data_IF_613551430748
#
_entry.id   IF_613551430748
#
_cell.length_a   1.000
_cell.length_b   1.000
_cell.length_c   1.000
_cell.angle_alpha   90.00
_cell.angle_beta   90.00
_cell.angle_gamma   90.00
#
_symmetry.space_group_name_H-M   'P 1'
#
loop_
_entity.id
_entity.type
_entity.pdbx_description
1 polymer ?
2 non-polymer ?
3 water ?
#
# COMPACT_ATOMS: atom_id res chain seq x y z
N UNK A 10 18.95 4.00 -16.61
CA UNK A 10 18.56 5.19 -15.80
C UNK A 10 18.88 5.02 -14.33
N UNK A 11 19.07 6.14 -13.63
CA UNK A 11 19.39 6.07 -12.22
C UNK A 11 20.83 5.65 -11.98
N UNK A 12 21.41 6.14 -10.89
CA UNK A 12 22.79 5.82 -10.55
C UNK A 12 23.01 4.61 -9.65
N UNK A 13 24.06 3.86 -9.95
CA UNK A 13 24.44 2.71 -9.15
C UNK A 13 25.86 2.97 -8.69
N UNK A 14 26.02 3.31 -7.41
CA UNK A 14 27.33 3.55 -6.84
C UNK A 14 27.85 2.20 -6.37
N UNK A 15 28.89 1.71 -7.04
CA UNK A 15 29.42 0.41 -6.65
C UNK A 15 30.88 0.37 -6.28
N UNK A 16 31.27 -0.76 -5.70
CA UNK A 16 32.65 -0.99 -5.31
C UNK A 16 33.09 -2.14 -6.19
N UNK A 17 34.14 -1.92 -6.96
CA UNK A 17 34.61 -2.95 -7.87
C UNK A 17 35.97 -3.52 -7.55
N UNK A 18 36.13 -4.79 -7.89
CA UNK A 18 37.38 -5.51 -7.71
C UNK A 18 37.58 -6.31 -8.99
N UNK A 19 38.55 -5.86 -9.78
CA UNK A 19 38.89 -6.44 -11.07
C UNK A 19 37.71 -6.77 -11.98
N UNK A 20 37.06 -5.71 -12.45
CA UNK A 20 35.94 -5.86 -13.37
C UNK A 20 34.55 -6.11 -12.81
N UNK A 21 34.45 -6.79 -11.68
CA UNK A 21 33.14 -7.09 -11.12
C UNK A 21 32.82 -6.33 -9.84
N UNK A 22 31.52 -6.23 -9.54
CA UNK A 22 31.06 -5.55 -8.35
C UNK A 22 31.45 -6.41 -7.14
N UNK A 23 32.20 -5.80 -6.21
CA UNK A 23 32.67 -6.49 -5.02
C UNK A 23 32.75 -5.52 -3.86
N UNK A 24 31.81 -5.64 -2.93
CA UNK A 24 31.80 -4.73 -1.80
C UNK A 24 30.50 -3.95 -1.74
N UNK A 25 30.45 -2.90 -0.90
CA UNK A 25 29.25 -2.08 -0.74
C UNK A 25 28.77 -1.41 -2.02
N UNK A 26 27.46 -1.27 -2.14
CA UNK A 26 26.84 -0.64 -3.29
C UNK A 26 25.52 0.01 -2.87
N UNK A 27 25.17 1.10 -3.55
CA UNK A 27 23.93 1.80 -3.28
C UNK A 27 23.35 2.25 -4.61
N UNK A 28 22.07 1.97 -4.83
CA UNK A 28 21.46 2.37 -6.07
C UNK A 28 20.35 3.38 -5.84
N UNK A 29 20.14 4.23 -6.84
CA UNK A 29 19.12 5.26 -6.78
C UNK A 29 18.26 5.20 -8.04
N UNK A 30 17.05 5.74 -7.96
CA UNK A 30 16.18 5.77 -9.13
C UNK A 30 16.39 7.11 -9.81
N UNK A 31 15.85 7.24 -11.02
CA UNK A 31 15.97 8.48 -11.80
C UNK A 31 15.71 9.73 -10.96
N UNK A 32 14.81 9.62 -9.99
CA UNK A 32 14.45 10.74 -9.12
C UNK A 32 15.48 10.98 -8.03
N UNK A 33 16.49 10.11 -7.96
CA UNK A 33 17.53 10.25 -6.95
C UNK A 33 17.15 9.68 -5.60
N UNK A 34 16.22 8.72 -5.61
CA UNK A 34 15.78 8.10 -4.37
C UNK A 34 16.53 6.77 -4.18
N UNK A 35 16.97 6.52 -2.96
CA UNK A 35 17.70 5.30 -2.63
C UNK A 35 16.79 4.08 -2.73
N UNK A 36 17.04 3.23 -3.71
CA UNK A 36 16.22 2.04 -3.90
C UNK A 36 16.94 0.76 -3.48
N UNK A 37 18.25 0.86 -3.26
CA UNK A 37 19.03 -0.31 -2.86
C UNK A 37 20.30 0.03 -2.09
N UNK A 38 20.56 -0.78 -1.07
CA UNK A 38 21.74 -0.61 -0.23
C UNK A 38 22.17 -1.99 0.22
N UNK A 39 23.40 -2.35 -0.08
CA UNK A 39 23.91 -3.66 0.31
C UNK A 39 25.28 -3.85 -0.29
N UNK A 40 25.57 -5.07 -0.74
CA UNK A 40 26.87 -5.35 -1.33
C UNK A 40 26.81 -6.43 -2.40
N UNK A 41 27.85 -6.49 -3.23
CA UNK A 41 27.95 -7.48 -4.28
C UNK A 41 29.21 -8.31 -4.12
N UNK A 42 29.19 -9.49 -4.73
CA UNK A 42 30.35 -10.38 -4.71
C UNK A 42 30.38 -11.07 -6.08
N UNK A 43 31.34 -10.65 -6.90
CA UNK A 43 31.48 -11.19 -8.26
C UNK A 43 30.26 -10.82 -9.11
N UNK A 44 29.85 -9.56 -9.02
CA UNK A 44 28.72 -9.02 -9.77
C UNK A 44 27.33 -9.47 -9.35
N UNK A 45 27.24 -10.14 -8.21
CA UNK A 45 25.94 -10.60 -7.74
C UNK A 45 25.65 -10.04 -6.34
N UNK A 46 24.38 -9.72 -6.07
CA UNK A 46 23.99 -9.19 -4.77
C UNK A 46 24.40 -10.19 -3.71
N UNK A 47 25.04 -9.71 -2.64
CA UNK A 47 25.53 -10.61 -1.61
C UNK A 47 25.20 -10.19 -0.18
N UNK A 48 24.99 -11.19 0.68
CA UNK A 48 24.70 -10.93 2.08
C UNK A 48 23.34 -10.31 2.36
N UNK A 49 23.26 -9.58 3.47
CA UNK A 49 22.04 -8.91 3.89
C UNK A 49 21.89 -7.60 3.10
N UNK A 50 20.86 -7.54 2.26
CA UNK A 50 20.60 -6.35 1.45
C UNK A 50 19.24 -5.72 1.75
N UNK A 51 19.12 -4.45 1.37
CA UNK A 51 17.88 -3.69 1.56
C UNK A 51 17.38 -3.16 0.23
N UNK A 52 16.11 -3.43 -0.05
CA UNK A 52 15.46 -2.92 -1.26
C UNK A 52 14.42 -1.94 -0.75
N UNK A 53 14.50 -0.69 -1.19
CA UNK A 53 13.56 0.35 -0.75
C UNK A 53 12.55 0.71 -1.81
N UNK A 54 11.27 0.71 -1.44
CA UNK A 54 10.20 1.05 -2.37
C UNK A 54 9.84 2.53 -2.27
N UNK A 55 9.45 3.14 -3.40
CA UNK A 55 9.07 4.56 -3.43
C UNK A 55 8.01 4.91 -2.38
N UNK A 56 7.07 3.99 -2.14
CA UNK A 56 6.00 4.23 -1.17
C UNK A 56 6.44 4.23 0.29
N UNK A 57 7.69 3.85 0.55
CA UNK A 57 8.18 3.84 1.91
C UNK A 57 8.40 2.46 2.50
N UNK A 58 7.82 1.44 1.89
CA UNK A 58 8.01 0.09 2.38
C UNK A 58 9.35 -0.40 1.87
N UNK A 59 9.73 -1.61 2.28
CA UNK A 59 11.01 -2.14 1.84
C UNK A 59 11.16 -3.63 2.07
N UNK A 60 12.17 -4.21 1.44
CA UNK A 60 12.50 -5.63 1.57
C UNK A 60 13.91 -5.73 2.07
N UNK A 61 14.16 -6.62 3.02
CA UNK A 61 15.49 -6.78 3.55
C UNK A 61 15.72 -8.22 3.93
N UNK A 62 16.95 -8.69 3.77
CA UNK A 62 17.25 -10.06 4.13
C UNK A 62 18.52 -10.60 3.51
N UNK A 63 18.92 -11.77 4.00
CA UNK A 63 20.11 -12.45 3.51
C UNK A 63 19.75 -12.98 2.14
N UNK A 64 20.31 -12.37 1.11
CA UNK A 64 20.04 -12.78 -0.26
C UNK A 64 20.67 -14.15 -0.57
N UNK A 65 20.13 -14.84 -1.56
CA UNK A 65 20.65 -16.16 -1.91
C UNK A 65 21.78 -16.13 -2.95
N UNK A 66 22.22 -17.33 -3.36
CA UNK A 66 23.30 -17.49 -4.32
C UNK A 66 23.12 -16.70 -5.62
N UNK A 67 21.87 -16.53 -6.06
CA UNK A 67 21.60 -15.80 -7.28
C UNK A 67 21.34 -14.31 -7.06
N UNK A 68 21.56 -13.85 -5.84
CA UNK A 68 21.35 -12.44 -5.55
C UNK A 68 19.91 -12.03 -5.36
N UNK A 69 19.03 -13.00 -5.12
CA UNK A 69 17.62 -12.66 -4.93
C UNK A 69 17.08 -12.89 -3.52
N UNK A 70 15.95 -12.24 -3.22
CA UNK A 70 15.31 -12.34 -1.92
C UNK A 70 14.56 -13.65 -1.75
N UNK A 71 15.34 -14.71 -1.54
CA UNK A 71 14.80 -16.05 -1.36
C UNK A 71 15.41 -16.60 -0.07
N UNK A 72 14.55 -16.95 0.88
CA UNK A 72 15.05 -17.47 2.14
C UNK A 72 13.92 -17.69 3.12
N UNK A 73 14.27 -18.12 4.32
CA UNK A 73 13.30 -18.37 5.36
C UNK A 73 13.33 -17.23 6.36
N UNK A 74 14.27 -16.30 6.18
CA UNK A 74 14.39 -15.16 7.08
C UNK A 74 14.35 -13.81 6.36
N UNK A 75 13.51 -13.72 5.33
CA UNK A 75 13.36 -12.49 4.57
C UNK A 75 12.26 -11.66 5.22
N UNK A 76 12.28 -10.35 5.00
CA UNK A 76 11.25 -9.51 5.61
C UNK A 76 10.79 -8.31 4.78
N UNK A 77 9.49 -8.07 4.81
CA UNK A 77 8.93 -6.89 4.16
C UNK A 77 8.73 -5.96 5.34
N UNK A 78 9.12 -4.70 5.20
CA UNK A 78 8.94 -3.76 6.28
C UNK A 78 8.06 -2.61 5.82
N UNK A 79 6.95 -2.39 6.55
CA UNK A 79 6.01 -1.32 6.22
C UNK A 79 6.66 0.06 6.35
N UNK A 80 6.00 1.11 5.83
CA UNK A 80 6.48 2.48 5.86
C UNK A 80 6.86 3.07 7.22
N UNK A 81 6.36 2.48 8.31
CA UNK A 81 6.71 3.00 9.63
C UNK A 81 8.09 2.49 10.04
N UNK A 82 8.63 1.60 9.21
CA UNK A 82 9.94 1.01 9.45
C UNK A 82 9.98 0.26 10.77
N UNK A 83 8.83 -0.24 11.20
CA UNK A 83 8.75 -0.99 12.46
C UNK A 83 7.91 -2.26 12.26
N UNK A 84 6.76 -2.12 11.65
CA UNK A 84 5.87 -3.26 11.42
C UNK A 84 6.44 -4.09 10.28
N UNK A 85 6.58 -5.39 10.52
CA UNK A 85 7.15 -6.24 9.50
C UNK A 85 6.44 -7.57 9.32
N UNK A 86 6.63 -8.15 8.15
CA UNK A 86 6.10 -9.47 7.82
C UNK A 86 7.38 -10.23 7.54
N UNK A 87 7.80 -10.99 8.55
CA UNK A 87 9.04 -11.76 8.50
C UNK A 87 8.78 -13.23 8.24
N UNK A 88 9.56 -13.82 7.33
CA UNK A 88 9.38 -15.24 7.03
C UNK A 88 9.95 -15.73 5.72
N UNK A 89 9.23 -16.66 5.10
CA UNK A 89 9.66 -17.25 3.84
C UNK A 89 9.26 -16.43 2.61
N UNK A 90 10.26 -16.06 1.82
CA UNK A 90 10.07 -15.29 0.59
C UNK A 90 10.84 -15.96 -0.55
N UNK A 91 10.26 -15.91 -1.75
CA UNK A 91 10.91 -16.48 -2.93
C UNK A 91 11.06 -15.39 -3.98
N UNK A 92 12.29 -14.94 -4.18
CA UNK A 92 12.57 -13.90 -5.17
C UNK A 92 11.72 -12.66 -4.91
N UNK A 93 11.63 -12.26 -3.64
CA UNK A 93 10.87 -11.07 -3.30
C UNK A 93 9.38 -11.30 -3.02
N UNK A 94 8.86 -12.46 -3.38
CA UNK A 94 7.45 -12.74 -3.14
C UNK A 94 7.21 -13.38 -1.78
N UNK A 95 6.31 -12.80 -1.00
CA UNK A 95 6.01 -13.32 0.31
C UNK A 95 5.24 -14.62 0.19
N UNK A 96 5.85 -15.71 0.66
CA UNK A 96 5.23 -17.02 0.62
C UNK A 96 4.58 -17.32 1.96
N UNK A 97 5.31 -17.04 3.04
CA UNK A 97 4.81 -17.29 4.37
C UNK A 97 5.42 -16.29 5.33
N UNK A 98 4.72 -15.17 5.52
CA UNK A 98 5.22 -14.14 6.42
C UNK A 98 4.45 -14.10 7.72
N UNK A 99 5.15 -13.86 8.82
CA UNK A 99 4.51 -13.78 10.12
C UNK A 99 4.71 -12.37 10.64
N UNK A 100 3.74 -11.86 11.39
CA UNK A 100 3.84 -10.52 11.93
C UNK A 100 4.99 -10.40 12.90
N UNK A 101 5.78 -9.33 12.76
CA UNK A 101 6.93 -9.10 13.62
C UNK A 101 7.26 -7.62 13.72
N UNK A 102 8.15 -7.29 14.64
CA UNK A 102 8.58 -5.91 14.83
C UNK A 102 10.08 -5.81 14.60
N UNK A 103 10.49 -4.78 13.86
CA UNK A 103 11.91 -4.56 13.62
C UNK A 103 12.39 -3.85 14.87
N UNK A 104 13.10 -4.58 15.72
CA UNK A 104 13.60 -4.04 16.98
C UNK A 104 14.79 -3.10 16.81
N UNK A 105 15.79 -3.52 16.05
CA UNK A 105 16.98 -2.71 15.84
C UNK A 105 17.74 -3.12 14.58
N UNK A 106 18.68 -2.27 14.20
CA UNK A 106 19.51 -2.53 13.02
C UNK A 106 20.98 -2.51 13.45
N UNK A 107 21.60 -3.68 13.50
CA UNK A 107 23.01 -3.81 13.89
C UNK A 107 23.93 -3.89 12.69
N UNK A 108 24.56 -2.76 12.35
CA UNK A 108 25.48 -2.71 11.22
C UNK A 108 24.75 -3.10 9.94
N UNK A 109 23.59 -2.49 9.73
CA UNK A 109 22.81 -2.78 8.53
C UNK A 109 21.97 -4.04 8.65
N UNK A 110 22.30 -4.89 9.61
CA UNK A 110 21.55 -6.12 9.82
C UNK A 110 20.39 -5.88 10.79
N UNK A 111 19.16 -6.19 10.36
CA UNK A 111 17.96 -6.00 11.18
C UNK A 111 17.70 -7.14 12.17
N UNK A 112 17.03 -6.81 13.26
CA UNK A 112 16.69 -7.79 14.29
C UNK A 112 15.18 -7.76 14.48
N UNK A 113 14.53 -8.88 14.12
CA UNK A 113 13.08 -9.01 14.22
C UNK A 113 12.59 -9.86 15.38
N UNK A 114 11.50 -9.40 15.99
CA UNK A 114 10.89 -10.09 17.11
C UNK A 114 9.43 -10.37 16.72
N UNK A 115 9.08 -11.64 16.60
CA UNK A 115 7.72 -12.00 16.23
C UNK A 115 6.67 -11.52 17.22
N UNK A 116 5.48 -11.19 16.70
CA UNK A 116 4.38 -10.75 17.53
C UNK A 116 3.61 -11.97 18.00
N UNK A 117 2.81 -11.83 19.06
CA UNK A 117 2.02 -12.94 19.59
C UNK A 117 1.04 -13.45 18.54
N UNK A 118 0.99 -14.75 18.35
CA UNK A 118 0.08 -15.30 17.36
C UNK A 118 0.84 -15.86 16.17
N UNK A 119 0.22 -16.80 15.46
CA UNK A 119 0.88 -17.40 14.31
C UNK A 119 0.14 -17.29 12.99
N UNK A 120 -0.47 -16.13 12.77
CA UNK A 120 -1.19 -15.88 11.52
C UNK A 120 -0.14 -15.77 10.43
N UNK A 121 -0.42 -16.37 9.28
CA UNK A 121 0.51 -16.33 8.17
C UNK A 121 -0.03 -15.49 7.00
N UNK A 122 0.80 -14.56 6.54
CA UNK A 122 0.42 -13.70 5.43
C UNK A 122 1.19 -14.17 4.19
N UNK A 123 0.56 -14.06 3.02
CA UNK A 123 1.22 -14.47 1.79
C UNK A 123 0.75 -13.64 0.60
N UNK A 124 1.56 -13.64 -0.46
CA UNK A 124 1.19 -12.89 -1.66
C UNK A 124 -0.14 -13.47 -2.10
N UNK A 125 -1.15 -12.62 -2.19
CA UNK A 125 -2.48 -13.07 -2.55
C UNK A 125 -3.19 -12.02 -3.41
N UNK A 126 -2.57 -11.69 -4.54
CA UNK A 126 -3.12 -10.70 -5.45
C UNK A 126 -4.53 -11.08 -5.90
N UNK A 127 -5.45 -10.14 -5.77
CA UNK A 127 -6.85 -10.37 -6.14
C UNK A 127 -7.04 -10.63 -7.63
N UNK A 128 -8.23 -11.10 -7.99
CA UNK A 128 -8.58 -11.37 -9.37
C UNK A 128 -9.81 -10.53 -9.68
N UNK A 129 -10.47 -10.79 -10.79
CA UNK A 129 -11.66 -10.03 -11.14
C UNK A 129 -12.84 -10.43 -10.25
N UNK A 130 -12.77 -11.63 -9.66
CA UNK A 130 -13.86 -12.11 -8.82
C UNK A 130 -13.46 -12.44 -7.37
N UNK A 131 -12.19 -12.74 -7.13
CA UNK A 131 -11.75 -13.04 -5.78
C UNK A 131 -11.00 -11.86 -5.19
N UNK A 132 -11.55 -11.27 -4.14
CA UNK A 132 -10.92 -10.12 -3.52
C UNK A 132 -9.79 -10.48 -2.55
N UNK A 133 -9.85 -11.69 -2.01
CA UNK A 133 -8.83 -12.15 -1.06
C UNK A 133 -9.12 -13.57 -0.60
N UNK A 134 -8.09 -14.28 -0.17
CA UNK A 134 -8.27 -15.65 0.33
C UNK A 134 -8.61 -15.59 1.81
N UNK A 135 -8.39 -14.42 2.41
CA UNK A 135 -8.67 -14.24 3.83
C UNK A 135 -9.27 -12.85 4.04
N UNK A 136 -10.47 -12.67 3.50
CA UNK A 136 -11.18 -11.40 3.57
C UNK A 136 -11.28 -10.83 4.97
N UNK A 137 -11.26 -11.68 5.99
CA UNK A 137 -11.38 -11.21 7.36
C UNK A 137 -10.07 -11.16 8.17
N UNK A 138 -8.94 -11.33 7.49
CA UNK A 138 -7.62 -11.25 8.13
C UNK A 138 -7.20 -9.80 7.90
N UNK A 139 -7.23 -8.96 8.95
CA UNK A 139 -6.86 -7.55 8.82
C UNK A 139 -5.42 -7.33 8.40
N UNK A 140 -5.11 -6.10 8.01
CA UNK A 140 -3.74 -5.77 7.67
C UNK A 140 -3.21 -5.21 8.98
N UNK A 141 -2.10 -5.76 9.48
CA UNK A 141 -1.46 -5.35 10.73
C UNK A 141 -1.02 -3.89 10.81
N UNK A 142 -0.60 -3.33 9.68
CA UNK A 142 -0.14 -1.95 9.64
C UNK A 142 -1.37 -1.04 9.71
N UNK A 143 -2.45 -1.48 9.06
CA UNK A 143 -3.70 -0.71 9.07
C UNK A 143 -4.30 -0.72 10.49
N UNK A 144 -4.25 -1.87 11.14
CA UNK A 144 -4.79 -2.03 12.48
C UNK A 144 -4.21 -1.01 13.47
N UNK A 145 -2.97 -0.60 13.23
CA UNK A 145 -2.33 0.38 14.10
C UNK A 145 -2.69 1.82 13.77
N UNK A 146 -3.04 2.07 12.51
CA UNK A 146 -3.32 3.45 12.10
C UNK A 146 -4.74 3.93 11.88
N UNK A 147 -5.63 3.05 11.47
CA UNK A 147 -7.00 3.48 11.21
C UNK A 147 -8.10 2.59 11.78
N UNK A 148 -9.31 3.12 11.77
CA UNK A 148 -10.48 2.38 12.23
C UNK A 148 -11.69 2.94 11.50
N UNK A 149 -12.72 2.11 11.35
CA UNK A 149 -13.94 2.51 10.68
C UNK A 149 -15.05 2.88 11.68
N UNK A 150 -15.82 3.90 11.35
CA UNK A 150 -16.91 4.33 12.20
C UNK A 150 -17.82 5.24 11.40
N UNK A 151 -18.99 5.55 11.94
CA UNK A 151 -19.94 6.42 11.26
C UNK A 151 -19.22 7.71 10.89
N UNK A 152 -19.31 8.08 9.63
CA UNK A 152 -18.67 9.30 9.17
C UNK A 152 -19.23 10.51 9.89
N UNK A 153 -18.39 11.52 10.11
CA UNK A 153 -18.84 12.74 10.77
C UNK A 153 -19.70 13.49 9.78
N UNK A 154 -19.50 13.22 8.49
CA UNK A 154 -20.27 13.86 7.43
C UNK A 154 -21.71 13.34 7.48
N UNK A 155 -22.67 14.22 7.22
CA UNK A 155 -24.08 13.84 7.23
C UNK A 155 -24.48 12.91 6.09
N UNK A 156 -25.23 11.87 6.43
CA UNK A 156 -25.72 10.93 5.43
C UNK A 156 -24.63 10.50 4.47
N UNK A 157 -23.52 10.02 5.03
CA UNK A 157 -22.38 9.59 4.22
C UNK A 157 -21.90 8.21 4.66
N UNK A 158 -22.80 7.45 5.28
CA UNK A 158 -22.45 6.11 5.74
C UNK A 158 -21.27 6.08 6.68
N UNK A 159 -20.39 5.10 6.50
CA UNK A 159 -19.21 4.98 7.34
C UNK A 159 -18.03 5.77 6.78
N UNK A 160 -17.12 6.14 7.67
CA UNK A 160 -15.94 6.88 7.28
C UNK A 160 -14.70 6.20 7.82
N UNK A 161 -13.52 6.71 7.47
CA UNK A 161 -12.27 6.12 7.95
C UNK A 161 -11.64 7.12 8.92
N UNK A 162 -11.17 6.62 10.07
CA UNK A 162 -10.57 7.48 11.09
C UNK A 162 -9.15 7.09 11.49
N UNK A 163 -8.36 8.09 11.84
CA UNK A 163 -6.98 7.88 12.27
C UNK A 163 -6.97 7.50 13.74
N UNK A 164 -6.20 6.47 14.08
CA UNK A 164 -6.13 6.02 15.46
C UNK A 164 -5.20 6.87 16.31
N UNK A 165 -4.22 7.48 15.67
CA UNK A 165 -3.26 8.31 16.39
C UNK A 165 -2.87 9.50 15.55
N UNK A 166 -2.20 10.46 16.18
CA UNK A 166 -1.75 11.64 15.48
C UNK A 166 -0.50 11.25 14.66
N UNK A 167 -0.46 11.69 13.41
CA UNK A 167 0.68 11.40 12.53
C UNK A 167 0.98 12.63 11.68
N UNK A 168 2.19 12.69 11.12
CA UNK A 168 2.55 13.84 10.30
C UNK A 168 2.15 13.70 8.84
N UNK A 169 2.51 14.67 8.01
CA UNK A 169 2.18 14.64 6.58
C UNK A 169 2.86 13.48 5.88
N UNK A 170 2.33 13.11 4.71
CA UNK A 170 2.89 12.03 3.91
C UNK A 170 2.94 10.67 4.57
N UNK A 171 2.00 10.41 5.49
CA UNK A 171 1.98 9.12 6.15
C UNK A 171 0.97 8.17 5.50
N UNK A 172 1.40 6.95 5.24
CA UNK A 172 0.53 5.95 4.66
C UNK A 172 -0.35 5.44 5.79
N UNK A 173 -1.67 5.61 5.62
CA UNK A 173 -2.64 5.22 6.62
C UNK A 173 -3.42 3.95 6.31
N UNK A 174 -3.85 3.80 5.07
CA UNK A 174 -4.68 2.66 4.70
C UNK A 174 -4.44 2.17 3.27
N UNK A 175 -4.79 0.92 3.02
CA UNK A 175 -4.61 0.35 1.69
C UNK A 175 -5.95 0.16 0.98
N UNK A 176 -5.94 0.41 -0.33
CA UNK A 176 -7.15 0.26 -1.12
C UNK A 176 -7.01 -0.96 -2.00
N UNK A 177 -7.38 -2.11 -1.46
CA UNK A 177 -7.33 -3.35 -2.22
C UNK A 177 -8.74 -3.67 -2.70
N UNK A 178 -8.85 -4.56 -3.69
CA UNK A 178 -10.15 -4.95 -4.19
C UNK A 178 -9.98 -5.78 -5.44
N UNK A 179 -11.09 -6.27 -6.00
CA UNK A 179 -10.99 -7.07 -7.21
C UNK A 179 -10.50 -6.16 -8.34
N UNK A 180 -9.91 -6.76 -9.37
CA UNK A 180 -9.38 -6.01 -10.51
C UNK A 180 -10.20 -6.26 -11.76
N UNK A 181 -10.76 -5.18 -12.33
CA UNK A 181 -11.57 -5.28 -13.53
C UNK A 181 -11.15 -4.21 -14.52
N UNK A 182 -11.65 -4.28 -15.75
CA UNK A 182 -11.28 -3.30 -16.77
C UNK A 182 -12.11 -2.01 -16.69
N UNK A 183 -11.58 -0.94 -17.28
CA UNK A 183 -12.30 0.31 -17.31
C UNK A 183 -13.57 0.10 -18.14
N UNK A 184 -13.42 -0.64 -19.23
CA UNK A 184 -14.53 -0.94 -20.14
C UNK A 184 -15.72 -1.47 -19.34
N UNK A 185 -15.47 -2.48 -18.52
CA UNK A 185 -16.53 -3.08 -17.72
C UNK A 185 -17.17 -2.07 -16.76
N UNK A 186 -16.36 -1.22 -16.16
CA UNK A 186 -16.87 -0.24 -15.21
C UNK A 186 -17.68 0.86 -15.90
N UNK A 187 -17.21 1.30 -17.06
CA UNK A 187 -17.90 2.35 -17.80
C UNK A 187 -19.20 1.87 -18.46
N UNK A 188 -19.27 0.58 -18.80
CA UNK A 188 -20.45 0.05 -19.46
C UNK A 188 -21.54 -0.55 -18.57
N UNK A 189 -21.18 -0.95 -17.35
CA UNK A 189 -22.17 -1.56 -16.46
C UNK A 189 -23.04 -0.52 -15.75
N UNK A 190 -24.00 -1.02 -14.97
CA UNK A 190 -24.90 -0.16 -14.21
C UNK A 190 -24.03 0.70 -13.30
N UNK A 191 -24.10 2.02 -13.46
CA UNK A 191 -23.29 2.91 -12.65
C UNK A 191 -23.54 2.80 -11.15
N UNK A 192 -24.70 2.27 -10.77
CA UNK A 192 -25.02 2.12 -9.36
C UNK A 192 -24.05 1.15 -8.67
N UNK A 193 -23.31 0.39 -9.47
CA UNK A 193 -22.35 -0.58 -8.95
C UNK A 193 -20.95 0.02 -8.81
N UNK A 194 -20.82 1.32 -9.02
CA UNK A 194 -19.51 1.96 -8.98
C UNK A 194 -19.15 2.83 -7.78
N UNK A 195 -19.86 2.66 -6.68
CA UNK A 195 -19.55 3.46 -5.50
C UNK A 195 -18.13 3.25 -4.96
N UNK A 196 -17.55 2.07 -5.18
CA UNK A 196 -16.21 1.77 -4.66
C UNK A 196 -15.11 1.55 -5.70
N UNK A 197 -15.40 1.84 -6.96
CA UNK A 197 -14.40 1.67 -8.00
C UNK A 197 -13.33 2.76 -7.90
N UNK A 198 -12.07 2.35 -8.01
CA UNK A 198 -10.96 3.29 -7.94
C UNK A 198 -9.98 2.89 -9.03
N UNK A 199 -9.67 3.85 -9.90
CA UNK A 199 -8.76 3.60 -11.01
C UNK A 199 -7.34 3.34 -10.52
N UNK A 200 -6.78 2.20 -10.90
CA UNK A 200 -5.43 1.85 -10.50
C UNK A 200 -4.45 2.43 -11.52
N UNK A 201 -4.72 2.16 -12.79
CA UNK A 201 -3.89 2.64 -13.88
C UNK A 201 -4.72 2.68 -15.16
N UNK A 202 -4.05 2.76 -16.30
CA UNK A 202 -4.71 2.83 -17.60
C UNK A 202 -5.48 1.58 -18.01
N UNK A 203 -5.20 0.45 -17.38
CA UNK A 203 -5.88 -0.78 -17.75
C UNK A 203 -6.61 -1.51 -16.63
N UNK A 204 -6.47 -1.03 -15.40
CA UNK A 204 -7.12 -1.69 -14.27
C UNK A 204 -7.84 -0.77 -13.30
N UNK A 205 -9.01 -1.23 -12.87
CA UNK A 205 -9.83 -0.51 -11.91
C UNK A 205 -9.98 -1.43 -10.70
N UNK A 206 -9.86 -0.87 -9.51
CA UNK A 206 -10.01 -1.64 -8.30
C UNK A 206 -11.41 -1.41 -7.77
N UNK A 207 -12.05 -2.48 -7.33
CA UNK A 207 -13.39 -2.36 -6.80
C UNK A 207 -13.58 -3.23 -5.58
N UNK A 208 -14.43 -2.77 -4.67
CA UNK A 208 -14.78 -3.51 -3.48
C UNK A 208 -16.29 -3.68 -3.63
N UNK A 209 -16.70 -4.64 -4.46
CA UNK A 209 -18.09 -4.96 -4.75
C UNK A 209 -18.94 -5.26 -3.53
N UNK A 210 -20.24 -4.98 -3.69
CA UNK A 210 -21.25 -5.11 -2.66
C UNK A 210 -20.95 -5.85 -1.37
N UNK A 211 -21.03 -7.19 -1.37
CA UNK A 211 -20.77 -7.86 -0.10
C UNK A 211 -19.58 -7.34 0.70
N UNK A 212 -18.43 -7.20 0.04
CA UNK A 212 -17.21 -6.76 0.70
C UNK A 212 -17.13 -5.31 1.17
N UNK A 213 -18.15 -4.51 0.86
CA UNK A 213 -18.17 -3.11 1.29
C UNK A 213 -18.59 -3.04 2.76
N UNK A 214 -18.87 -4.20 3.35
CA UNK A 214 -19.27 -4.30 4.76
C UNK A 214 -18.07 -4.82 5.55
N UNK A 215 -17.66 -4.09 6.58
CA UNK A 215 -16.52 -4.50 7.40
C UNK A 215 -16.69 -5.89 8.00
N UNK A 216 -17.93 -6.31 8.21
CA UNK A 216 -18.19 -7.64 8.78
C UNK A 216 -17.89 -8.77 7.79
N UNK A 217 -17.66 -8.42 6.53
CA UNK A 217 -17.36 -9.44 5.52
C UNK A 217 -15.97 -9.28 4.94
N UNK A 218 -15.41 -8.07 5.04
CA UNK A 218 -14.08 -7.81 4.50
C UNK A 218 -13.38 -6.72 5.28
N UNK A 219 -12.24 -7.07 5.87
CA UNK A 219 -11.47 -6.11 6.65
C UNK A 219 -9.98 -6.17 6.33
N UNK A 220 -9.62 -6.90 5.27
CA UNK A 220 -8.23 -7.05 4.85
C UNK A 220 -7.57 -5.70 4.53
N UNK A 221 -8.36 -4.77 3.99
CA UNK A 221 -7.90 -3.41 3.69
C UNK A 221 -9.12 -2.55 3.98
N UNK A 222 -8.92 -1.26 4.24
CA UNK A 222 -10.03 -0.37 4.58
C UNK A 222 -10.04 0.96 3.83
N UNK A 223 -9.21 1.07 2.80
CA UNK A 223 -9.16 2.31 2.04
C UNK A 223 -10.49 2.72 1.42
N UNK A 224 -11.31 1.74 1.08
CA UNK A 224 -12.61 2.03 0.47
C UNK A 224 -13.60 2.66 1.44
N UNK A 225 -13.20 2.85 2.70
CA UNK A 225 -14.09 3.45 3.69
C UNK A 225 -13.87 4.95 3.83
N UNK A 226 -12.84 5.45 3.17
CA UNK A 226 -12.55 6.89 3.23
C UNK A 226 -13.53 7.68 2.37
N UNK A 227 -14.22 8.63 3.00
CA UNK A 227 -15.19 9.47 2.30
C UNK A 227 -14.54 10.63 1.57
N UNK A 228 -15.35 11.36 0.81
CA UNK A 228 -14.85 12.50 0.04
C UNK A 228 -14.92 13.85 0.74
N UNK A 229 -14.03 14.75 0.34
CA UNK A 229 -14.01 16.10 0.88
C UNK A 229 -13.33 16.99 -0.16
N UNK A 230 -13.78 18.23 -0.24
CA UNK A 230 -13.18 19.16 -1.18
C UNK A 230 -11.97 19.80 -0.51
N UNK A 231 -11.83 19.56 0.80
CA UNK A 231 -10.70 20.04 1.58
C UNK A 231 -10.16 18.79 2.27
N UNK A 232 -9.73 17.80 1.48
CA UNK A 232 -9.20 16.55 2.03
C UNK A 232 -7.90 16.68 2.80
N UNK A 233 -7.66 15.69 3.67
CA UNK A 233 -6.44 15.66 4.43
C UNK A 233 -5.59 14.47 3.99
N UNK A 234 -6.02 13.82 2.90
CA UNK A 234 -5.30 12.67 2.34
C UNK A 234 -5.46 12.61 0.82
N UNK A 235 -4.62 11.79 0.19
CA UNK A 235 -4.69 11.60 -1.26
C UNK A 235 -4.47 10.12 -1.55
N UNK A 236 -4.94 9.67 -2.71
CA UNK A 236 -4.74 8.28 -3.10
C UNK A 236 -3.32 8.21 -3.65
N UNK A 237 -2.57 7.20 -3.27
CA UNK A 237 -1.20 7.08 -3.73
C UNK A 237 -0.91 5.65 -4.13
N UNK A 238 0.08 5.47 -5.01
CA UNK A 238 0.46 4.14 -5.47
C UNK A 238 1.07 3.39 -4.30
N UNK A 239 1.00 2.06 -4.34
CA UNK A 239 1.57 1.25 -3.28
C UNK A 239 1.79 -0.18 -3.73
N UNK A 240 2.94 -0.75 -3.39
CA UNK A 240 3.22 -2.13 -3.73
C UNK A 240 3.20 -2.88 -2.41
N UNK A 241 2.14 -3.66 -2.21
CA UNK A 241 1.90 -4.41 -0.99
C UNK A 241 2.39 -5.87 -1.08
N UNK A 242 3.03 -6.37 -0.02
CA UNK A 242 3.53 -7.75 -0.03
C UNK A 242 2.43 -8.80 -0.20
N UNK A 243 1.23 -8.45 0.25
CA UNK A 243 0.09 -9.36 0.17
C UNK A 243 -0.84 -9.05 -1.00
N UNK A 244 -1.19 -7.77 -1.15
CA UNK A 244 -2.11 -7.36 -2.21
C UNK A 244 -1.47 -7.12 -3.57
N UNK A 245 -0.18 -6.80 -3.57
CA UNK A 245 0.49 -6.54 -4.83
C UNK A 245 0.36 -5.08 -5.18
N UNK A 246 0.31 -4.72 -6.47
CA UNK A 246 0.20 -3.32 -6.87
C UNK A 246 -1.23 -2.81 -6.62
N UNK A 247 -1.35 -1.81 -5.75
CA UNK A 247 -2.66 -1.24 -5.45
C UNK A 247 -2.46 0.24 -5.17
N UNK A 248 -3.47 0.83 -4.55
CA UNK A 248 -3.42 2.23 -4.18
C UNK A 248 -3.52 2.25 -2.67
N UNK A 249 -3.11 3.36 -2.06
CA UNK A 249 -3.18 3.51 -0.62
C UNK A 249 -3.66 4.93 -0.32
N UNK A 250 -3.90 5.20 0.96
CA UNK A 250 -4.34 6.51 1.38
C UNK A 250 -3.18 7.09 2.18
N UNK A 251 -2.72 8.26 1.75
CA UNK A 251 -1.59 8.93 2.39
C UNK A 251 -2.00 10.33 2.81
N UNK A 252 -1.60 10.73 4.01
CA UNK A 252 -1.95 12.05 4.51
C UNK A 252 -1.21 13.16 3.74
N UNK A 253 -1.93 14.28 3.54
CA UNK A 253 -1.36 15.45 2.84
C UNK A 253 -0.77 16.37 3.89
N UNK A 254 -1.16 16.15 5.14
CA UNK A 254 -0.68 16.94 6.26
C UNK A 254 -0.87 16.16 7.54
N UNK A 255 -0.42 16.71 8.65
CA UNK A 255 -0.57 16.04 9.93
C UNK A 255 -2.06 15.90 10.27
N UNK A 256 -2.40 14.79 10.92
CA UNK A 256 -3.78 14.56 11.32
C UNK A 256 -3.80 14.14 12.78
N UNK A 257 -4.86 14.56 13.47
CA UNK A 257 -5.03 14.25 14.88
C UNK A 257 -5.57 12.86 15.08
N UNK A 258 -5.48 12.37 16.31
CA UNK A 258 -6.02 11.06 16.62
C UNK A 258 -7.53 11.22 16.50
N UNK A 259 -8.19 10.21 15.94
CA UNK A 259 -9.64 10.24 15.78
C UNK A 259 -10.15 11.27 14.78
N UNK A 260 -9.25 11.81 13.97
CA UNK A 260 -9.66 12.75 12.94
C UNK A 260 -10.11 11.90 11.74
N UNK A 261 -11.16 12.32 11.06
CA UNK A 261 -11.63 11.56 9.91
C UNK A 261 -10.73 11.79 8.70
N UNK A 262 -10.37 10.70 8.04
CA UNK A 262 -9.53 10.78 6.87
C UNK A 262 -10.41 10.92 5.65
N UNK A 263 -10.12 11.91 4.80
CA UNK A 263 -10.89 12.12 3.59
C UNK A 263 -9.98 12.33 2.41
N UNK A 264 -10.50 12.07 1.22
CA UNK A 264 -9.74 12.24 -0.01
C UNK A 264 -10.63 12.87 -1.06
N UNK A 265 -10.03 13.57 -2.01
CA UNK A 265 -10.80 14.20 -3.07
C UNK A 265 -10.98 13.15 -4.16
N UNK A 266 -12.20 12.66 -4.32
CA UNK A 266 -12.51 11.66 -5.34
C UNK A 266 -12.20 12.23 -6.72
N UNK A 267 -11.91 11.35 -7.68
CA UNK A 267 -11.58 11.80 -9.02
C UNK A 267 -12.77 12.13 -9.91
N UNK A 268 -13.08 13.41 -10.03
CA UNK A 268 -14.18 13.87 -10.87
C UNK A 268 -13.80 15.21 -11.52
N UNK A 271 -10.23 15.24 -15.52
CA UNK A 271 -9.88 15.28 -16.93
C UNK A 271 -10.88 16.12 -17.72
N UNK A 272 -10.60 16.40 -19.00
CA UNK A 272 -11.52 17.20 -19.82
C UNK A 272 -12.89 16.55 -20.03
N UNK A 273 -13.90 17.34 -20.43
CA UNK A 273 -15.25 16.81 -20.65
C UNK A 273 -15.27 15.68 -21.68
N UNK A 274 -15.98 14.61 -21.34
CA UNK A 274 -16.08 13.47 -22.23
C UNK A 274 -15.09 12.38 -21.86
N UNK A 275 -13.81 12.75 -21.82
CA UNK A 275 -12.75 11.80 -21.49
C UNK A 275 -12.62 11.60 -19.98
N UNK A 276 -13.70 11.84 -19.25
CA UNK A 276 -13.70 11.70 -17.80
C UNK A 276 -14.59 10.54 -17.31
N UNK A 277 -15.02 9.70 -18.24
CA UNK A 277 -15.86 8.57 -17.88
C UNK A 277 -17.22 8.97 -17.32
N UNK A 278 -17.93 8.02 -16.66
CA UNK A 278 -19.26 8.18 -16.05
C UNK A 278 -19.45 9.46 -15.22
N UNK A 279 -20.68 9.96 -15.21
CA UNK A 279 -21.03 11.16 -14.46
C UNK A 279 -20.85 10.98 -12.95
N UNK A 280 -20.60 12.08 -12.25
CA UNK A 280 -20.41 12.06 -10.81
C UNK A 280 -21.75 11.87 -10.11
N UNK A 281 -21.75 11.16 -8.97
CA UNK A 281 -22.98 10.91 -8.21
C UNK A 281 -23.70 12.19 -7.81
N UNK A 282 -24.97 12.07 -7.48
CA UNK A 282 -25.78 13.21 -7.09
C UNK A 282 -25.28 13.89 -5.81
N UNK A 283 -24.93 13.10 -4.79
CA UNK A 283 -24.45 13.68 -3.54
C UNK A 283 -23.20 14.54 -3.77
N UNK A 284 -22.34 14.12 -4.69
CA UNK A 284 -21.12 14.85 -4.98
C UNK A 284 -21.44 16.21 -5.62
N UNK A 285 -22.22 16.17 -6.69
CA UNK A 285 -22.59 17.39 -7.41
C UNK A 285 -23.20 18.43 -6.47
N UNK A 286 -24.03 17.97 -5.54
CA UNK A 286 -24.66 18.87 -4.57
C UNK A 286 -23.58 19.59 -3.76
N UNK A 287 -22.75 18.81 -3.09
CA UNK A 287 -21.68 19.37 -2.26
C UNK A 287 -20.71 20.23 -3.07
N UNK A 288 -20.54 19.90 -4.34
CA UNK A 288 -19.64 20.65 -5.21
C UNK A 288 -20.13 22.08 -5.36
N UNK A 289 -21.43 22.24 -5.54
CA UNK A 289 -22.01 23.57 -5.68
C UNK A 289 -21.91 24.31 -4.35
N UNK A 290 -22.25 23.61 -3.28
CA UNK A 290 -22.20 24.20 -1.95
C UNK A 290 -20.78 24.64 -1.65
N UNK A 291 -19.81 23.90 -2.19
CA UNK A 291 -18.40 24.22 -1.98
C UNK A 291 -17.99 25.44 -2.79
N UNK A 292 -18.15 25.35 -4.11
CA UNK A 292 -17.82 26.45 -5.00
C UNK A 292 -18.33 27.77 -4.39
N UNK A 293 -17.40 28.67 -4.09
CA UNK A 293 -17.75 29.94 -3.48
C UNK A 293 -18.42 29.64 -2.15
N UNK A 294 -17.67 29.02 -1.24
CA UNK A 294 -18.16 28.65 0.08
C UNK A 294 -18.24 29.86 1.00
X LIG B 1 -19.26 6.00 2.88
X LIG B 1 -18.72 4.71 2.43
X LIG B 1 -19.13 3.50 3.26
X LIG B 1 -19.88 3.62 4.22
X LIG B 1 -18.70 2.37 2.94
X LIG B 1 -17.16 4.82 2.32
X LIG B 1 -16.43 5.53 1.16
X LIG B 1 -17.16 4.74 -0.37
X LIG B 1 -15.62 4.67 -1.30
X LIG B 1 -18.18 5.87 -1.46
X LIG B 1 -19.56 6.21 -1.06
X LIG B 1 -19.63 6.90 0.21
X LIG B 1 -20.45 7.10 -1.91
X LIG B 1 -20.60 6.53 -3.17
X LIG B 1 -21.60 7.49 -0.88
X LIG B 1 -22.48 6.47 -1.03
X LIG B 1 -20.55 8.02 0.15
X LIG B 1 -19.59 9.14 0.26
X LIG B 1 -18.22 9.51 0.17
X LIG B 1 -17.94 10.76 0.39
X LIG B 1 -19.18 11.34 0.66
X LIG B 1 -19.60 12.71 0.98
X LIG B 1 -18.76 13.74 1.09
X LIG B 1 -20.99 12.97 1.20
X LIG B 1 -21.90 11.94 1.09
X LIG B 1 -21.65 10.62 0.79
X LIG B 1 -20.22 10.39 0.58
#
# INVERSE_FOLDING_TARGET
GQGVYTYEDGGVLQGTYVDGELNGPAQEYDTDGRLIFKGQYKDNIRHGVCWIYYPDGGSLVGEVNEDGEMTGEKIAYVYPDERTALYGKFIDGEMIEGKLATLMSTEEGRPHFELMPGNSVYHFDKSTSSCISTNALLPDPYESERVYVAESLISSAGEGLFSKVAVGPNTVMSFYNGVRITHQEVDSRDWALNGNTLSLDEETVIDVPEPYNHVSKYCASLGHKANHSFTPNCIYDMFVHPRFGPIKCIRTLRAVEADEELTVAYGYDHSPPGKSGPEAPEWYQVELKAFQATQQK
SAM N CA C O OXT CB CG SD CE C5' C4' O4' C3' O3' C2' O2' C1' N9 C8 N7 C5 C6 N6 N1 C2 N3 C4
#
